data_IF_073182353234
#
_entry.id   IF_073182353234
#
_cell.length_a   1.000
_cell.length_b   1.000
_cell.length_c   1.000
_cell.angle_alpha   90.00
_cell.angle_beta   90.00
_cell.angle_gamma   90.00
#
_symmetry.space_group_name_H-M   'P 1'
#
loop_
_entity.id
_entity.type
_entity.pdbx_description
1 polymer ?
#
# COMPACT_ATOMS: atom_id res chain seq x y z
N UNK A 1 0.50 18.04 -25.81
CA UNK A 1 -1.13 17.42 -25.29
C UNK A 1 -0.71 15.76 -25.65
N UNK A 2 -0.25 14.86 -24.81
CA UNK A 2 -0.42 13.78 -24.80
C UNK A 2 -1.53 13.55 -23.82
N UNK A 3 -3.02 13.01 -24.95
CA UNK A 3 -4.25 12.50 -23.95
C UNK A 3 -4.23 11.21 -23.13
N UNK A 4 -4.69 11.69 -22.31
CA UNK A 4 -4.96 10.40 -21.33
C UNK A 4 -4.98 9.41 -22.01
N UNK A 5 -4.49 8.22 -21.64
CA UNK A 5 -4.81 6.59 -22.23
C UNK A 5 -6.07 6.49 -22.21
N UNK A 6 -6.80 6.19 -23.40
CA UNK A 6 -8.32 6.01 -23.15
C UNK A 6 -8.41 4.53 -22.56
N UNK A 7 -9.20 4.55 -21.43
CA UNK A 7 -9.30 2.87 -20.90
C UNK A 7 -10.15 2.20 -21.67
N UNK A 8 -9.93 1.44 -22.34
CA UNK A 8 -10.86 -0.02 -22.85
C UNK A 8 -12.14 -0.23 -22.05
N UNK A 9 -12.90 -0.01 -23.01
CA UNK A 9 -14.63 -0.42 -22.49
C UNK A 9 -14.86 -1.82 -22.09
N UNK A 10 -14.31 -2.60 -22.78
CA UNK A 10 -13.98 -3.99 -22.08
C UNK A 10 -12.58 -4.56 -22.71
N UNK A 11 -12.41 -5.43 -21.82
CA UNK A 11 -10.93 -6.07 -21.66
C UNK A 11 -11.12 -7.51 -21.88
N UNK A 12 -10.37 -8.19 -22.69
CA UNK A 12 -11.02 -9.29 -22.93
C UNK A 12 -9.63 -10.35 -22.28
N UNK A 13 -8.68 -10.25 -21.80
CA UNK A 13 -8.19 -10.74 -20.49
C UNK A 13 -7.12 -9.62 -19.72
N UNK A 14 -6.95 -9.85 -18.53
CA UNK A 14 -6.16 -8.73 -17.73
C UNK A 14 -5.19 -9.58 -17.13
N UNK A 15 -4.08 -9.30 -17.26
CA UNK A 15 -3.05 -9.57 -16.44
C UNK A 15 -2.47 -8.95 -14.92
N UNK A 16 -2.38 -9.51 -14.15
CA UNK A 16 -1.80 -9.03 -13.03
C UNK A 16 -0.85 -9.44 -12.53
N UNK A 17 0.60 -8.39 -11.70
CA UNK A 17 1.44 -8.77 -11.32
C UNK A 17 1.37 -8.36 -9.62
N UNK A 18 1.44 -9.28 -8.64
CA UNK A 18 1.55 -9.23 -7.31
C UNK A 18 0.28 -8.55 -6.39
N UNK A 19 0.76 -9.27 -5.65
CA UNK A 19 -0.85 -8.81 -4.53
C UNK A 19 -1.56 -7.07 -4.06
N UNK A 20 -0.74 -6.19 -4.54
CA UNK A 20 -0.58 -5.22 -4.32
C UNK A 20 -1.95 -4.50 -4.87
N UNK A 21 -1.86 -5.06 -6.40
CA UNK A 21 -2.92 -4.92 -7.31
C UNK A 21 -4.21 -5.12 -6.80
N UNK A 22 -4.83 -6.27 -6.07
CA UNK A 22 -5.83 -6.32 -5.34
C UNK A 22 -6.55 -5.60 -4.68
N UNK A 23 -5.51 -4.66 -3.49
CA UNK A 23 -6.17 -3.51 -2.99
C UNK A 23 -6.46 -2.27 -3.91
N UNK A 24 -5.42 -2.32 -5.07
CA UNK A 24 -6.21 -0.98 -5.60
C UNK A 24 -7.35 -0.88 -6.56
N UNK A 25 -8.07 0.07 -6.17
CA UNK A 25 -9.57 0.48 -6.72
C UNK A 25 -9.77 0.23 -8.25
N UNK A 26 -8.84 1.12 -8.82
CA UNK A 26 -8.76 0.82 -10.27
C UNK A 26 -8.33 -0.22 -10.87
N UNK A 27 -7.46 -0.97 -10.32
CA UNK A 27 -7.60 -2.51 -10.84
C UNK A 27 -8.88 -3.09 -10.52
N UNK A 28 -9.24 -3.36 -9.23
CA UNK A 28 -10.35 -4.42 -9.26
C UNK A 28 -11.24 -3.41 -10.30
N UNK A 29 -11.63 -2.11 -10.58
CA UNK A 29 -12.52 -1.74 -11.60
C UNK A 29 -12.19 -2.10 -12.95
N UNK A 30 -11.01 -2.21 -13.56
CA UNK A 30 -10.48 -3.41 -14.67
C UNK A 30 -10.74 -4.62 -14.42
N UNK A 31 -10.59 -5.67 -13.44
CA UNK A 31 -10.51 -6.88 -13.70
C UNK A 31 -12.27 -7.24 -13.38
N UNK A 32 -13.03 -6.19 -13.26
CA UNK A 32 -14.75 -6.32 -13.41
C UNK A 32 -15.48 -6.13 -14.89
N UNK A 33 -14.48 -5.58 -15.54
CA UNK A 33 -14.39 -5.46 -16.85
C UNK A 33 -13.95 -6.74 -18.38
N UNK A 34 -12.90 -7.21 -17.34
CA UNK A 34 -12.50 -8.10 -18.04
C UNK A 34 -13.21 -9.58 -18.26
N UNK A 35 -12.72 -9.86 -19.32
CA UNK A 35 -13.87 -11.52 -19.07
C UNK A 35 -13.08 -12.38 -18.80
N UNK A 36 -11.25 -12.57 -18.59
CA UNK A 36 -10.76 -13.16 -17.85
C UNK A 36 -9.87 -12.68 -17.11
N UNK A 37 -9.80 -13.01 -16.02
CA UNK A 37 -8.06 -12.06 -14.99
C UNK A 37 -7.36 -13.52 -14.60
N UNK A 38 -5.90 -13.22 -15.33
CA UNK A 38 -4.89 -14.00 -14.58
C UNK A 38 -4.21 -13.21 -13.19
N UNK A 39 -3.89 -13.71 -12.66
CA UNK A 39 -2.67 -12.81 -11.52
C UNK A 39 -1.62 -13.86 -11.63
N UNK A 40 -0.10 -13.24 -11.29
CA UNK A 40 1.15 -13.56 -10.62
C UNK A 40 1.29 -13.25 -9.40
N UNK A 41 1.31 -13.68 -8.42
CA UNK A 41 1.19 -13.61 -7.35
C UNK A 41 2.08 -14.57 -5.96
N UNK A 42 2.56 -14.04 -4.75
CA UNK A 42 3.47 -15.00 -4.02
C UNK A 42 2.16 -15.64 -3.26
N UNK A 43 0.96 -14.36 -2.85
CA UNK A 43 0.26 -14.71 -1.74
C UNK A 43 -1.07 -14.61 -2.78
N UNK A 44 -1.73 -16.12 -2.50
CA UNK A 44 -2.95 -15.85 -3.62
C UNK A 44 -4.59 -15.30 -2.82
N UNK A 45 -4.23 -14.92 -1.40
CA UNK A 45 -6.22 -14.81 -0.65
C UNK A 45 -6.62 -13.80 -0.78
N UNK A 46 -5.39 -12.10 -1.15
CA UNK A 46 -5.91 -11.06 -1.73
C UNK A 46 -7.14 -11.06 -3.33
N UNK A 47 -6.59 -12.16 -3.85
CA UNK A 47 -7.10 -12.37 -5.33
C UNK A 47 -8.11 -13.57 -5.64
N UNK A 48 -8.48 -14.35 -4.18
CA UNK A 48 -9.17 -15.14 -4.58
C UNK A 48 -10.67 -14.85 -4.53
N UNK A 49 -11.26 -15.35 -5.25
CA UNK A 49 -12.77 -15.28 -5.34
C UNK A 49 -13.04 -13.88 -6.72
N UNK A 50 -12.01 -13.63 -7.25
CA UNK A 50 -12.42 -12.64 -8.68
C UNK A 50 -10.76 -12.62 -9.77
N UNK A 51 -9.66 -13.44 -9.84
CA UNK A 51 -8.45 -13.99 -10.23
C UNK A 51 -9.30 -15.42 -10.86
N UNK A 52 -9.51 -15.93 -11.94
CA UNK A 52 -10.15 -17.01 -13.05
C UNK A 52 -9.13 -17.80 -12.84
N UNK A 53 -7.44 -17.22 -12.77
CA UNK A 53 -6.81 -18.48 -12.41
C UNK A 53 -5.33 -17.38 -11.59
N UNK A 54 -4.85 -18.12 -10.91
CA UNK A 54 -3.72 -17.49 -10.07
C UNK A 54 -2.28 -18.69 -10.61
N UNK A 55 -1.16 -17.83 -11.10
CA UNK A 55 0.13 -18.53 -11.64
C UNK A 55 1.14 -18.05 -9.79
N UNK A 56 1.84 -19.20 -9.70
CA UNK A 56 2.40 -18.32 -8.26
C UNK A 56 3.83 -17.24 -9.04
N UNK A 57 4.09 -16.61 -8.18
CA UNK A 57 4.97 -15.69 -8.25
C UNK A 57 6.13 -15.69 -7.39
N UNK A 58 6.96 -14.76 -7.72
CA UNK A 58 8.19 -15.28 -6.82
C UNK A 58 8.65 -13.75 -6.40
N UNK A 59 9.12 -13.52 -4.81
CA UNK A 59 10.02 -12.60 -4.38
C UNK A 59 10.85 -11.53 -5.05
N UNK A 60 11.42 -10.73 -4.61
CA UNK A 60 12.66 -10.23 -4.96
C UNK A 60 14.32 -10.87 -4.73
N UNK A 61 14.22 -12.10 -3.86
CA UNK A 61 15.38 -12.66 -3.19
C UNK A 61 15.39 -14.07 -4.37
N UNK A 62 14.38 -14.31 -4.97
CA UNK A 62 14.31 -15.33 -5.95
C UNK A 62 14.44 -15.00 -7.79
N UNK A 63 14.36 -13.99 -7.75
CA UNK A 63 14.45 -13.52 -9.78
C UNK A 63 15.76 -12.83 -9.74
N UNK A 64 16.11 -12.39 -10.79
CA UNK A 64 17.02 -11.58 -11.34
C UNK A 64 16.76 -10.37 -12.34
N UNK A 65 17.05 -9.66 -12.31
CA UNK A 65 16.49 -8.66 -13.14
C UNK A 65 17.31 -7.25 -12.74
N UNK A 66 16.74 -5.96 -13.24
CA UNK A 66 17.21 -4.69 -13.20
C UNK A 66 16.37 -4.09 -12.33
N UNK A 67 16.52 -3.57 -11.35
CA UNK A 67 15.82 -2.06 -10.40
C UNK A 67 16.33 -1.08 -10.76
N UNK A 68 15.69 0.13 -11.27
CA UNK A 68 16.39 1.54 -11.27
C UNK A 68 15.44 1.85 -9.69
N UNK A 69 17.01 2.49 -9.42
CA UNK A 69 16.37 3.63 -7.46
C UNK A 69 15.76 5.00 -7.94
N UNK A 70 15.44 5.59 -6.57
CA UNK A 70 15.18 7.14 -7.08
C UNK A 70 15.94 8.04 -7.70
N UNK A 71 17.34 7.57 -7.95
CA UNK A 71 17.82 8.52 -8.49
C UNK A 71 18.54 7.94 -9.67
N UNK A 72 17.73 7.63 -10.44
CA UNK A 72 17.23 6.72 -11.64
C UNK A 72 19.02 5.98 -12.38
N UNK A 73 19.87 4.90 -11.37
CA UNK A 73 20.95 4.46 -11.51
C UNK A 73 20.27 3.24 -11.41
N UNK A 74 20.46 2.22 -12.74
CA UNK A 74 19.84 1.03 -12.52
C UNK A 74 21.14 0.05 -11.97
N UNK A 75 20.28 -1.06 -11.83
CA UNK A 75 21.10 -1.63 -10.06
C UNK A 75 20.74 -3.45 -11.12
N UNK A 76 21.92 -4.08 -10.75
CA UNK A 76 21.38 -5.63 -10.82
C UNK A 76 20.54 -6.57 -9.97
N UNK A 77 19.82 -7.21 -9.87
CA UNK A 77 19.53 -7.67 -8.96
C UNK A 77 19.96 -9.10 -9.62
N UNK A 78 20.74 -9.85 -8.47
CA UNK A 78 20.57 -11.34 -8.50
C UNK A 78 19.75 -12.02 -7.62
N UNK A 79 19.25 -13.39 -7.76
CA UNK A 79 18.68 -14.29 -7.19
C UNK A 79 19.56 -14.53 -5.74
N UNK A 80 19.25 -14.73 -4.90
CA UNK A 80 20.05 -15.10 -3.97
C UNK A 80 19.32 -16.79 -3.13
N UNK A 81 18.12 -17.27 -3.83
CA UNK A 81 17.43 -17.80 -3.51
C UNK A 81 16.97 -18.77 -4.69
N UNK A 82 16.94 -20.32 -4.79
CA UNK A 82 16.74 -20.91 -6.41
C UNK A 82 15.14 -20.77 -5.78
N UNK A 83 14.21 -20.11 -6.66
CA UNK A 83 12.88 -19.83 -6.95
C UNK A 83 12.03 -21.55 -7.10
N UNK A 84 11.06 -21.43 -6.20
CA UNK A 84 10.05 -23.00 -6.57
C UNK A 84 9.22 -22.98 -7.69
N UNK A 85 9.08 -21.51 -8.77
CA UNK A 85 8.00 -21.18 -9.72
C UNK A 85 8.88 -20.23 -10.38
N UNK A 86 8.72 -20.21 -11.89
CA UNK A 86 9.07 -19.28 -12.56
C UNK A 86 8.64 -17.29 -12.61
N UNK A 87 9.50 -16.62 -12.56
CA UNK A 87 9.52 -15.34 -11.99
C UNK A 87 7.88 -15.19 -12.89
N UNK A 88 7.51 -13.64 -12.87
CA UNK A 88 6.63 -12.73 -13.53
C UNK A 88 7.42 -12.85 -15.20
N UNK A 89 8.47 -12.50 -15.37
CA UNK A 89 9.30 -12.08 -16.80
C UNK A 89 9.03 -13.48 -17.73
N UNK A 90 8.95 -14.66 -16.60
CA UNK A 90 9.52 -16.15 -16.75
C UNK A 90 8.58 -16.40 -17.88
N UNK A 91 7.33 -15.98 -16.84
CA UNK A 91 5.82 -16.35 -17.76
C UNK A 91 5.18 -15.75 -18.49
N UNK A 92 5.65 -14.41 -18.91
CA UNK A 92 5.53 -14.07 -19.71
C UNK A 92 5.94 -14.65 -21.17
N UNK A 93 7.05 -14.48 -20.78
CA UNK A 93 7.88 -15.33 -22.19
C UNK A 93 7.48 -16.62 -22.50
N UNK A 94 7.04 -17.25 -21.48
CA UNK A 94 6.66 -19.24 -22.14
C UNK A 94 5.17 -18.49 -22.89
N UNK A 95 4.36 -18.08 -22.10
CA UNK A 95 3.02 -17.43 -22.81
C UNK A 95 3.67 -16.36 -24.23
N UNK A 96 4.60 -15.54 -24.29
CA UNK A 96 4.72 -14.79 -25.71
C UNK A 96 4.80 -16.10 -26.58
N UNK A 97 5.73 -17.44 -26.18
CA UNK A 97 6.01 -18.25 -27.27
C UNK A 97 5.24 -19.04 -27.89
N UNK A 98 3.83 -19.41 -27.01
CA UNK A 98 2.77 -19.66 -27.73
C UNK A 98 1.90 -18.96 -28.67
N UNK A 99 2.78 -17.59 -28.82
CA UNK A 99 1.84 -17.15 -30.08
C UNK A 99 3.09 -16.24 -30.75
N UNK A 100 3.97 -17.61 -30.78
CA UNK A 100 5.41 -17.38 -31.77
C UNK A 100 6.13 -16.00 -31.52
N UNK A 101 6.07 -15.31 -30.03
CA UNK A 101 7.05 -14.26 -30.06
C UNK A 101 7.88 -14.84 -28.95
N UNK A 102 9.00 -14.38 -29.41
CA UNK A 102 10.40 -14.76 -28.71
C UNK A 102 10.80 -13.59 -27.95
N UNK A 103 10.40 -13.75 -26.28
CA UNK A 103 10.73 -12.64 -25.45
C UNK A 103 12.19 -13.24 -24.58
N UNK A 104 13.03 -12.49 -24.72
CA UNK A 104 14.38 -13.03 -23.37
C UNK A 104 14.19 -12.08 -22.72
N UNK A 105 13.81 -12.55 -21.27
CA UNK A 105 13.75 -12.14 -20.03
C UNK A 105 14.70 -11.13 -19.27
N UNK A 106 15.52 -11.77 -19.81
CA UNK A 106 17.15 -11.46 -18.90
C UNK A 106 17.97 -10.86 -20.10
N UNK A 107 17.53 -10.58 -21.45
CA UNK A 107 18.30 -9.86 -22.61
C UNK A 107 18.40 -8.25 -22.27
N UNK A 108 18.85 -7.41 -21.77
CA UNK A 108 18.86 -6.21 -22.06
C UNK A 108 18.25 -5.17 -21.14
N UNK A 109 17.59 -5.42 -20.35
CA UNK A 109 17.44 -4.43 -19.29
C UNK A 109 17.96 -3.29 -19.05
N UNK A 110 19.60 -3.85 -18.88
CA UNK A 110 20.60 -3.24 -18.35
C UNK A 110 20.75 -2.20 -19.46
N UNK A 111 20.84 -2.64 -20.56
CA UNK A 111 20.75 -1.71 -22.16
C UNK A 111 19.82 -1.33 -22.31
N UNK A 112 18.56 -1.03 -22.13
CA UNK A 112 17.45 -0.63 -22.09
C UNK A 112 17.53 0.58 -21.24
N UNK A 113 17.80 0.71 -19.72
CA UNK A 113 17.95 1.58 -18.89
C UNK A 113 19.27 2.40 -19.20
N UNK A 114 19.90 1.82 -19.29
CA UNK A 114 21.12 2.78 -20.24
C UNK A 114 21.01 3.98 -21.34
N UNK A 115 20.47 3.04 -21.85
CA UNK A 115 19.97 3.82 -23.51
C UNK A 115 18.80 4.72 -22.99
N UNK A 116 17.62 4.15 -22.35
CA UNK A 116 16.65 5.36 -21.96
C UNK A 116 17.47 6.10 -21.14
N UNK A 117 18.16 7.34 -21.28
CA UNK A 117 18.52 8.41 -20.77
C UNK A 117 17.04 8.86 -19.71
N UNK A 118 17.76 8.63 -18.79
CA UNK A 118 16.77 9.59 -17.88
C UNK A 118 16.81 11.12 -18.28
N UNK A 119 15.36 11.68 -18.48
CA UNK A 119 15.80 13.54 -18.64
C UNK A 119 16.64 13.41 -17.42
N UNK A 120 17.21 14.53 -17.73
CA UNK A 120 17.96 15.30 -16.83
C UNK A 120 16.69 15.85 -15.86
N UNK A 121 17.37 15.16 -14.45
CA UNK A 121 15.98 15.28 -13.48
C UNK A 121 15.96 16.77 -13.53
N UNK A 122 14.94 17.24 -13.93
CA UNK A 122 14.46 18.98 -14.18
C UNK A 122 14.46 19.43 -12.77
N UNK A 123 14.94 20.87 -12.78
CA UNK A 123 15.21 21.48 -11.24
C UNK A 123 13.50 21.48 -11.11
N UNK A 124 13.27 20.84 -9.54
CA UNK A 124 11.98 21.14 -9.14
C UNK A 124 11.49 22.48 -8.87
N UNK A 125 10.28 22.85 -9.69
CA UNK A 125 9.51 23.64 -9.41
C UNK A 125 9.75 23.91 -8.27
N UNK A 126 9.71 25.22 -7.49
CA UNK A 126 9.61 25.62 -6.49
C UNK A 126 7.91 25.52 -5.91
N UNK A 127 7.41 24.12 -5.06
CA UNK A 127 6.47 24.11 -4.72
C UNK A 127 5.73 24.86 -3.41
N UNK A 128 4.88 25.88 -3.94
CA UNK A 128 4.74 26.29 -2.80
C UNK A 128 3.62 25.43 -2.41
N UNK A 129 3.90 25.51 -1.03
CA UNK A 129 3.31 24.70 0.30
C UNK A 129 1.69 25.34 0.77
N UNK A 130 0.48 24.50 0.28
CA UNK A 130 -0.60 25.33 0.40
C UNK A 130 -0.47 25.59 2.31
N UNK A 131 -1.25 26.98 2.36
CA UNK A 131 -0.99 26.85 3.92
C UNK A 131 -1.98 26.21 4.52
N UNK A 132 -1.51 25.34 5.53
CA UNK A 132 -1.99 24.51 5.87
C UNK A 132 -3.59 24.65 6.94
N UNK A 133 -4.85 23.85 6.61
CA UNK A 133 -6.12 24.81 7.46
C UNK A 133 -5.70 24.53 8.75
N UNK A 134 -6.27 25.57 9.43
CA UNK A 134 -6.35 26.31 11.06
C UNK A 134 -6.87 25.20 11.42
N UNK A 135 -6.65 23.76 12.36
CA UNK A 135 -7.37 22.95 13.06
C UNK A 135 -8.71 23.91 13.53
N UNK A 136 -9.91 23.28 13.35
CA UNK A 136 -10.88 24.30 14.09
C UNK A 136 -10.85 23.09 15.44
N UNK A 137 -10.49 23.49 16.66
CA UNK A 137 -11.02 23.12 17.78
C UNK A 137 -11.70 23.16 18.74
N UNK A 138 -13.09 22.38 18.07
CA UNK A 138 -14.42 22.28 18.76
C UNK A 138 -13.93 21.83 19.80
N UNK A 139 -14.55 22.47 20.86
CA UNK A 139 -14.63 21.90 22.82
C UNK A 139 -15.64 20.95 22.71
N UNK A 140 -15.01 19.73 22.90
CA UNK A 140 -15.92 18.13 23.07
C UNK A 140 -16.32 18.22 21.86
N UNK A 141 -16.40 18.46 20.57
CA UNK A 141 -16.59 17.68 19.33
C UNK A 141 -15.98 16.72 18.88
N UNK A 142 -16.42 15.99 17.90
CA UNK A 142 -15.53 15.31 17.45
C UNK A 142 -13.92 15.15 16.50
N UNK A 143 -13.12 14.23 17.45
CA UNK A 143 -11.71 14.78 16.42
C UNK A 143 -11.63 14.05 15.30
N UNK A 144 -10.69 14.64 14.78
CA UNK A 144 -10.07 13.86 13.36
C UNK A 144 -9.59 13.03 13.54
N UNK A 145 -9.66 11.62 13.13
CA UNK A 145 -8.88 10.61 13.08
C UNK A 145 -7.84 10.67 11.65
N UNK A 146 -6.70 10.67 12.04
CA UNK A 146 -5.42 10.49 10.98
C UNK A 146 -4.62 8.95 11.36
N UNK A 147 -4.89 8.35 10.30
CA UNK A 147 -4.64 6.91 9.85
C UNK A 147 -3.23 6.71 9.62
N UNK A 148 -2.09 6.43 9.79
CA UNK A 148 -1.00 5.75 9.31
C UNK A 148 -0.60 4.41 8.94
N UNK A 149 -0.55 4.08 8.40
CA UNK A 149 0.42 2.91 7.89
C UNK A 149 1.77 2.96 8.80
N UNK A 150 1.90 1.86 10.05
CA UNK A 150 3.17 1.00 10.44
C UNK A 150 3.98 0.94 9.62
N UNK A 151 5.17 0.80 10.10
CA UNK A 151 6.56 0.57 9.14
C UNK A 151 6.30 -0.73 8.64
N UNK A 152 6.02 -1.71 9.86
CA UNK A 152 5.85 -3.42 9.71
C UNK A 152 4.20 -3.87 10.38
N UNK A 153 3.80 -3.35 9.22
CA UNK A 153 2.24 -3.73 8.59
C UNK A 153 1.78 -4.13 7.39
N UNK A 154 1.12 -5.03 7.08
CA UNK A 154 0.35 -5.69 6.01
C UNK A 154 1.06 -7.16 5.83
N UNK A 155 0.62 -7.38 4.67
CA UNK A 155 0.76 -8.65 4.50
C UNK A 155 1.87 -9.87 4.93
N UNK A 156 3.51 -8.98 4.39
CA UNK A 156 4.33 -9.50 4.49
C UNK A 156 4.97 -9.67 6.30
N UNK A 157 4.37 -8.84 7.01
CA UNK A 157 4.64 -9.10 8.45
C UNK A 157 3.23 -9.87 8.75
N UNK A 158 2.13 -9.62 8.35
CA UNK A 158 0.96 -10.50 8.96
C UNK A 158 1.04 -11.95 9.03
N UNK A 159 1.69 -12.45 7.84
CA UNK A 159 1.95 -13.72 7.00
C UNK A 159 3.35 -14.41 7.70
N UNK A 160 3.82 -13.88 8.47
CA UNK A 160 5.10 -14.62 9.04
C UNK A 160 5.38 -14.40 10.63
N UNK A 161 4.43 -15.47 11.23
CA UNK A 161 4.79 -15.64 12.58
C UNK A 161 5.95 -15.07 13.13
N UNK A 162 6.88 -15.14 12.70
CA UNK A 162 8.48 -14.55 13.63
C UNK A 162 8.17 -13.13 13.66
N UNK A 163 7.62 -12.31 12.50
CA UNK A 163 7.74 -11.03 12.72
C UNK A 163 6.27 -10.28 13.45
N UNK A 164 5.37 -11.20 14.07
CA UNK A 164 4.09 -11.00 14.73
C UNK A 164 4.56 -10.09 15.87
N UNK A 165 5.93 -10.01 16.51
CA UNK A 165 6.17 -9.30 17.38
C UNK A 165 6.16 -7.24 17.25
N UNK A 166 6.47 -7.09 15.62
CA UNK A 166 6.47 -6.03 15.14
C UNK A 166 5.61 -5.63 14.71
N UNK A 167 3.96 -5.75 15.10
CA UNK A 167 3.47 -5.64 14.62
C UNK A 167 2.11 -4.29 15.67
N UNK A 168 1.79 -2.96 15.23
CA UNK A 168 1.62 -2.35 15.76
C UNK A 168 0.62 -2.28 17.00
N UNK A 169 0.88 -2.17 18.16
CA UNK A 169 -0.10 -2.27 19.13
C UNK A 169 -1.22 -1.38 18.61
N UNK A 170 -2.36 -1.71 19.42
CA UNK A 170 -4.06 -0.84 19.22
C UNK A 170 -4.02 0.13 20.07
N UNK A 171 -3.05 1.24 19.89
CA UNK A 171 -3.19 2.42 20.33
C UNK A 171 -3.26 3.60 19.63
N UNK A 172 -4.11 4.86 20.48
CA UNK A 172 -4.51 5.85 19.93
C UNK A 172 -3.71 6.76 20.56
N UNK A 173 -3.33 7.86 19.67
CA UNK A 173 -2.39 8.74 19.86
C UNK A 173 -3.46 10.23 20.28
N UNK A 174 -3.43 10.98 21.29
CA UNK A 174 -4.24 12.17 21.56
C UNK A 174 -3.21 13.45 21.83
N UNK A 175 -3.45 14.43 21.40
CA UNK A 175 -3.10 15.90 21.68
C UNK A 175 -3.39 15.83 23.89
N UNK A 176 -2.19 16.83 24.19
CA UNK A 176 -2.51 17.00 25.70
C UNK A 176 -3.28 17.47 25.89
N UNK A 177 -4.37 19.00 25.17
CA UNK A 177 -5.58 19.26 25.62
C UNK A 177 -6.54 18.63 24.44
N UNK A 178 -6.59 17.60 24.15
CA UNK A 178 -7.78 16.68 23.79
C UNK A 178 -8.15 15.83 25.05
N UNK A 179 -6.64 14.85 25.72
CA UNK A 179 -6.61 14.16 26.54
C UNK A 179 -6.90 14.72 27.57
N UNK A 180 -6.41 15.85 28.24
CA UNK A 180 -7.19 16.50 29.65
C UNK A 180 -8.77 17.10 29.45
N UNK A 181 -9.52 17.50 27.95
CA UNK A 181 -10.73 17.86 27.94
C UNK A 181 -11.79 16.60 28.64
N UNK A 182 -11.15 15.19 28.07
CA UNK A 182 -11.75 13.89 28.35
C UNK A 182 -10.97 13.31 29.60
N UNK A 183 -10.70 13.79 30.31
CA UNK A 183 -9.37 13.15 31.81
C UNK A 183 -9.49 11.81 30.91
N UNK A 184 -8.71 11.86 30.00
CA UNK A 184 -7.80 10.42 29.64
C UNK A 184 -6.32 10.62 29.99
N UNK A 185 -5.87 9.74 30.59
CA UNK A 185 -4.47 9.57 30.71
C UNK A 185 -3.55 8.37 29.57
N UNK A 186 -2.48 8.86 29.55
CA UNK A 186 -1.54 7.62 29.16
C UNK A 186 -1.70 5.82 29.12
N UNK A 187 -1.96 4.93 28.49
CA UNK A 187 -1.94 3.55 29.36
C UNK A 187 -3.66 3.22 29.57
N UNK A 188 -4.44 3.92 29.57
CA UNK A 188 -5.96 3.71 29.99
C UNK A 188 -6.81 3.43 28.64
N UNK A 189 -7.33 2.48 28.95
CA UNK A 189 -8.48 2.06 27.65
C UNK A 189 -9.84 3.12 27.60
N UNK A 190 -9.46 2.95 25.88
CA UNK A 190 -10.26 4.03 25.61
C UNK A 190 -11.14 3.59 24.81
N UNK A 191 -12.53 4.20 24.04
CA UNK A 191 -13.70 3.44 23.06
C UNK A 191 -13.60 4.50 22.27
N UNK A 192 -13.17 4.50 20.48
CA UNK A 192 -13.05 5.18 19.64
C UNK A 192 -14.14 4.90 19.04
N UNK A 193 -15.10 6.00 18.58
CA UNK A 193 -16.68 5.52 17.70
C UNK A 193 -16.87 6.48 17.05
N UNK A 194 -17.39 5.87 15.83
CA UNK A 194 -17.59 6.76 14.48
C UNK A 194 -18.77 6.01 13.90
N UNK A 195 -19.72 6.70 13.62
CA UNK A 195 -21.23 6.07 12.40
C UNK A 195 -21.38 4.54 12.90
N UNK A 196 -21.42 4.75 14.08
CA UNK A 196 -22.08 3.33 14.83
C UNK A 196 -21.17 2.03 14.79
N UNK A 197 -19.74 2.20 14.52
CA UNK A 197 -18.48 1.56 14.77
C UNK A 197 -17.89 1.69 15.55
N UNK A 198 -17.61 0.78 16.78
CA UNK A 198 -16.42 1.24 17.98
C UNK A 198 -15.40 0.43 17.78
N UNK A 199 -13.94 0.64 18.58
CA UNK A 199 -12.72 0.04 18.83
C UNK A 199 -12.66 0.58 19.80
N UNK A 200 -11.99 -0.65 20.69
CA UNK A 200 -11.13 -0.48 21.68
C UNK A 200 -9.88 -0.31 21.66
N UNK A 201 -9.04 0.84 22.46
CA UNK A 201 -7.79 1.25 22.02
C UNK A 201 -7.36 1.63 23.45
N UNK A 202 -5.88 1.70 23.76
CA UNK A 202 -5.45 2.09 24.85
C UNK A 202 -5.13 3.87 24.33
N UNK A 203 -5.11 4.83 25.10
CA UNK A 203 -4.88 5.76 25.44
C UNK A 203 -2.75 6.66 25.04
N UNK A 204 -2.43 6.94 24.42
CA UNK A 204 -1.09 7.53 24.36
C UNK A 204 -1.19 9.30 24.37
N UNK A 205 -0.83 9.81 25.06
CA UNK A 205 -0.82 11.25 25.06
C UNK A 205 0.34 11.61 24.54
N UNK A 206 0.22 12.15 23.30
CA UNK A 206 1.43 13.17 22.31
C UNK A 206 0.96 14.41 22.46
N UNK A 207 2.42 14.93 22.76
CA UNK A 207 2.64 16.28 23.00
C UNK A 207 2.43 17.02 22.18
N UNK A 208 3.25 16.26 20.51
CA UNK A 208 3.79 17.18 19.43
C UNK A 208 2.04 17.17 18.59
N UNK A 209 1.21 16.46 18.72
CA UNK A 209 0.16 16.37 17.94
C UNK A 209 -0.90 17.53 18.48
N UNK A 210 -1.35 17.93 17.18
CA UNK A 210 -2.16 18.90 16.93
C UNK A 210 -3.36 18.81 17.45
N UNK A 211 -4.20 19.84 18.30
CA UNK A 211 -5.60 19.75 19.10
C UNK A 211 -6.23 19.51 17.82
N UNK A 212 -7.36 18.52 18.20
CA UNK A 212 -8.53 18.34 17.74
C UNK A 212 -8.57 16.98 16.85
N UNK A 213 -7.00 16.34 16.60
CA UNK A 213 -6.70 15.59 15.80
C UNK A 213 -6.24 14.14 16.60
N UNK A 214 -6.70 13.11 16.18
CA UNK A 214 -5.85 11.77 16.71
C UNK A 214 -5.63 10.67 16.01
N UNK A 215 -4.41 10.00 15.93
CA UNK A 215 -3.65 9.49 15.61
C UNK A 215 -3.78 7.70 15.92
N UNK A 216 -3.80 7.24 14.63
CA UNK A 216 -3.77 5.78 14.73
C UNK A 216 -3.45 4.08 13.87
N UNK A 217 -2.54 3.48 14.16
CA UNK A 217 -2.68 2.34 12.68
C UNK A 217 -3.51 2.22 12.66
N UNK A 218 -3.45 2.44 10.70
CA UNK A 218 -4.16 2.40 10.00
C UNK A 218 -5.36 0.90 10.26
N UNK A 219 -4.53 -0.24 10.46
CA UNK A 219 -4.97 -1.99 10.70
C UNK A 219 -6.06 -1.65 11.69
N UNK A 220 -5.63 -1.04 12.83
CA UNK A 220 -7.08 -1.40 14.16
C UNK A 220 -8.03 -0.22 14.11
N UNK A 221 -8.06 0.52 12.93
CA UNK A 221 -9.17 1.71 12.76
C UNK A 221 -9.84 1.92 11.33
N UNK A 222 -9.33 1.11 10.45
CA UNK A 222 -9.51 0.76 8.92
C UNK A 222 -11.42 1.20 8.90
N UNK A 223 -11.85 0.48 9.58
CA UNK A 223 -14.06 0.85 9.50
C UNK A 223 -14.45 1.72 10.40
N UNK A 224 -13.60 2.67 10.90
CA UNK A 224 -13.89 4.07 11.55
C UNK A 224 -13.89 5.57 10.04
N UNK A 225 -14.96 6.13 10.62
CA UNK A 225 -14.75 7.30 9.75
C UNK A 225 -13.98 8.08 10.03
N UNK A 226 -13.63 9.39 9.37
CA UNK A 226 -12.62 10.48 9.80
C UNK A 226 -12.98 11.47 10.61
N UNK A 227 -14.19 11.01 11.39
CA UNK A 227 -14.90 11.97 12.41
C UNK A 227 -15.15 11.02 13.31
N UNK A 228 -13.87 10.93 14.76
CA UNK A 228 -14.50 10.08 15.92
C UNK A 228 -14.91 10.92 17.08
N UNK A 229 -14.89 9.97 17.80
CA UNK A 229 -15.74 10.39 19.20
C UNK A 229 -14.70 9.16 20.03
N UNK A 230 -13.86 9.81 21.05
CA UNK A 230 -12.98 9.16 22.05
C UNK A 230 -13.82 9.56 23.49
N UNK A 231 -13.87 8.15 24.18
CA UNK A 231 -14.26 8.38 25.60
C UNK A 231 -13.79 7.45 26.34
N UNK A 232 -13.19 7.04 27.63
CA UNK A 232 -13.17 5.99 28.33
C UNK A 232 -13.29 5.06 28.52
N UNK A 233 -12.82 3.67 28.26
CA UNK A 233 -13.98 2.53 27.98
C UNK A 233 -14.74 2.49 29.21
#
# INVERSE_FOLDING_TARGET
GEGEPQRPERIGTLLISGEEAAADPIVRSLAERADAVIAITMFADPLRGWADLILPGTSYLERDGTIVNLEGRPQRLRRAVIPPAPDEVAWIAKLAERFGVVVDPHARAVDAAEQAALPARAEPAPVTLPKAPRAQTAKGGPLKLVRYRALFSGPAVERVPELQFQRPEPVIELSARDASTRNIATGEEVVVRSNGTSVRMRARVNRRLVNGAVRAPEEHVGELDQAVEVSKA
#
